data_IF_164509186720
#
_entry.id   IF_164509186720
#
_cell.length_a   1.000
_cell.length_b   1.000
_cell.length_c   1.000
_cell.angle_alpha   90.00
_cell.angle_beta   90.00
_cell.angle_gamma   90.00
#
_symmetry.space_group_name_H-M   'P 1'
#
loop_
_entity.id
_entity.type
_entity.pdbx_description
1 polymer ?
#
# COMPACT_ATOMS: atom_id res chain seq x y z
N UNK A 1 -3.09 -3.10 5.65
CA UNK A 1 -4.44 -3.41 6.16
C UNK A 1 -5.91 -1.98 6.13
N UNK A 2 -6.83 -2.54 5.52
CA UNK A 2 -7.73 -1.13 5.30
C UNK A 2 -8.65 -1.32 5.77
N UNK A 3 -9.65 -0.73 6.01
CA UNK A 3 -11.01 -1.10 6.59
C UNK A 3 -11.71 0.58 6.49
N UNK A 4 -12.45 1.44 6.06
CA UNK A 4 -13.22 0.41 4.26
C UNK A 4 -12.01 0.32 3.01
N UNK A 5 -11.77 1.26 2.58
CA UNK A 5 -10.99 0.09 1.19
C UNK A 5 -10.06 1.36 0.57
N UNK A 6 -8.78 0.42 0.48
CA UNK A 6 -7.64 1.26 -0.30
C UNK A 6 -7.09 0.76 -1.83
N UNK A 7 -6.58 1.10 -2.27
CA UNK A 7 -5.87 0.81 -3.59
C UNK A 7 -4.48 1.84 -3.41
N UNK A 8 -3.54 0.36 -3.62
CA UNK A 8 -1.46 0.93 -3.84
C UNK A 8 -1.58 0.94 -5.34
N UNK A 9 -0.74 2.19 -5.75
CA UNK A 9 -0.57 2.14 -7.07
C UNK A 9 1.42 2.37 -6.70
N UNK A 10 2.06 1.65 -8.13
CA UNK A 10 3.54 1.93 -7.92
C UNK A 10 3.66 1.95 -9.20
N UNK A 11 4.36 3.53 -9.47
CA UNK A 11 4.56 3.65 -10.89
C UNK A 11 3.17 4.32 -12.09
N UNK A 12 1.98 4.96 -11.43
CA UNK A 12 0.63 4.86 -11.74
C UNK A 12 -0.09 3.28 -12.19
N UNK A 13 0.58 2.33 -11.63
CA UNK A 13 -0.22 1.33 -12.27
C UNK A 13 -0.69 0.72 -11.04
N UNK A 14 -1.83 0.15 -11.22
CA UNK A 14 -2.87 -0.54 -9.51
C UNK A 14 -1.92 -1.65 -9.20
N UNK A 15 -1.13 -1.81 -8.12
CA UNK A 15 -0.68 -2.93 -7.66
C UNK A 15 -1.16 -3.92 -6.52
N UNK A 16 -2.20 -3.23 -5.89
CA UNK A 16 -3.06 -3.75 -4.34
C UNK A 16 -4.68 -2.93 -4.99
N UNK A 17 -4.94 -3.66 -5.01
CA UNK A 17 -6.50 -3.85 -4.95
C UNK A 17 -7.33 -4.28 -3.86
N UNK A 18 -7.90 -3.60 -3.00
CA UNK A 18 -8.64 -3.94 -1.46
C UNK A 18 -9.75 -2.70 -1.19
N UNK A 19 -10.17 -2.37 -2.62
CA UNK A 19 -11.17 -1.59 -2.30
C UNK A 19 -12.58 -1.89 -2.35
N UNK A 20 -13.36 -1.07 -1.61
CA UNK A 20 -15.38 -1.43 -1.14
C UNK A 20 -15.28 -1.65 0.71
N UNK A 21 -16.50 -1.53 0.70
CA UNK A 21 -17.10 -1.83 1.96
C UNK A 21 -16.43 -3.25 2.75
N UNK A 22 -15.52 -2.90 3.90
CA UNK A 22 -14.66 -4.10 4.23
C UNK A 22 -14.20 -3.56 5.69
N UNK A 23 -14.03 -4.64 6.51
CA UNK A 23 -13.38 -4.91 7.88
C UNK A 23 -12.15 -4.75 7.23
N UNK A 24 -10.89 -5.06 8.37
CA UNK A 24 -9.40 -4.76 8.78
C UNK A 24 -9.43 -6.12 7.98
N UNK A 25 -8.90 -5.89 6.27
CA UNK A 25 -8.86 -7.25 5.58
C UNK A 25 -7.17 -6.65 5.22
N UNK A 26 -6.68 -7.78 4.43
CA UNK A 26 -5.08 -7.64 4.13
C UNK A 26 -5.19 -8.31 2.81
N UNK A 27 -4.80 -7.19 1.82
CA UNK A 27 -4.63 -7.88 0.37
C UNK A 27 -3.16 -7.70 0.07
N UNK A 28 -3.01 -8.27 -1.12
CA UNK A 28 -1.61 -8.09 -1.45
C UNK A 28 -0.87 -8.10 -2.74
N UNK A 29 0.16 -7.41 -3.55
CA UNK A 29 0.48 -7.69 -5.00
C UNK A 29 1.61 -7.34 -5.60
N UNK A 30 2.36 -7.66 -6.96
CA UNK A 30 4.00 -7.60 -6.40
C UNK A 30 4.05 -7.12 -7.76
N UNK A 31 5.46 -6.70 -7.92
CA UNK A 31 5.72 -5.96 -9.44
C UNK A 31 6.94 -5.60 -9.36
N UNK A 32 7.83 -5.55 -10.03
CA UNK A 32 9.43 -5.41 -10.54
C UNK A 32 9.34 -4.17 -9.93
N UNK A 33 10.59 -3.81 -9.38
CA UNK A 33 11.21 -2.28 -9.23
C UNK A 33 12.74 -2.66 -9.53
N UNK A 34 12.94 -1.35 -10.69
CA UNK A 34 14.18 -1.01 -10.61
C UNK A 34 14.89 -0.22 -9.54
N UNK A 35 16.42 -0.04 -9.59
CA UNK A 35 16.87 0.60 -8.34
C UNK A 35 16.40 2.08 -9.28
N UNK A 36 16.07 2.83 -7.82
CA UNK A 36 15.55 4.35 -7.70
C UNK A 36 14.92 4.46 -6.92
N UNK A 37 14.08 5.86 -7.44
CA UNK A 37 12.57 6.38 -6.72
C UNK A 37 12.01 6.08 -7.82
N UNK A 38 10.77 5.56 -6.88
CA UNK A 38 9.65 4.95 -8.19
C UNK A 38 8.04 5.80 -6.75
N UNK A 39 7.13 6.30 -8.00
CA UNK A 39 6.24 6.86 -7.52
C UNK A 39 5.42 6.10 -6.81
N UNK A 40 4.91 6.34 -5.23
CA UNK A 40 3.74 5.26 -4.48
C UNK A 40 2.42 6.26 -4.64
N UNK A 41 1.40 5.91 -4.47
CA UNK A 41 0.31 6.53 -4.18
C UNK A 41 -0.60 5.50 -3.62
N UNK A 42 -1.49 5.87 -2.44
CA UNK A 42 -1.70 5.07 -1.87
C UNK A 42 -3.83 5.74 -1.88
N UNK A 43 -4.59 5.54 -2.31
CA UNK A 43 -6.03 6.06 -2.42
C UNK A 43 -6.72 4.79 -1.16
N UNK A 44 -7.14 5.53 -0.69
CA UNK A 44 -7.95 5.25 0.69
C UNK A 44 -9.37 5.98 1.01
N UNK A 45 -10.25 5.31 1.74
CA UNK A 45 -11.46 6.01 1.82
C UNK A 45 -11.94 5.36 3.37
N UNK A 46 -12.82 5.77 3.81
CA UNK A 46 -13.54 5.49 5.53
C UNK A 46 -14.94 5.91 4.98
N UNK A 47 -15.69 5.28 5.22
CA UNK A 47 -17.18 5.02 5.39
C UNK A 47 -18.22 4.95 6.69
N UNK A 48 -17.50 4.56 7.44
CA UNK A 48 -18.15 4.65 9.13
C UNK A 48 -17.24 3.28 10.17
N UNK A 49 -17.72 3.60 11.13
CA UNK A 49 -17.34 3.02 12.06
C UNK A 49 -15.75 3.12 12.84
N UNK A 50 -14.95 2.00 12.58
CA UNK A 50 -13.51 2.00 13.11
C UNK A 50 -12.36 2.32 11.70
N UNK A 51 -11.63 2.83 11.86
CA UNK A 51 -10.61 3.18 10.79
C UNK A 51 -9.43 2.90 11.01
N UNK A 52 -8.58 1.84 10.30
CA UNK A 52 -7.44 1.65 9.62
C UNK A 52 -6.67 1.53 7.81
N UNK A 53 -5.55 1.35 8.17
CA UNK A 53 -4.66 2.33 7.08
C UNK A 53 -3.15 1.38 7.00
N UNK A 54 -2.21 0.38 6.99
CA UNK A 54 -0.95 0.30 6.70
C UNK A 54 -0.79 -0.50 5.78
N UNK A 55 0.23 -0.07 5.33
CA UNK A 55 1.38 -0.85 4.02
C UNK A 55 2.69 -0.93 4.13
N UNK A 56 2.53 -2.40 4.24
CA UNK A 56 4.06 -3.12 4.30
C UNK A 56 4.52 -3.51 2.42
N UNK A 57 5.68 -3.59 2.71
CA UNK A 57 6.66 -4.39 1.31
C UNK A 57 7.60 -5.22 2.08
N UNK A 58 7.76 -6.21 1.24
CA UNK A 58 8.80 -7.07 0.78
C UNK A 58 9.52 -7.50 -0.16
N UNK A 59 10.51 -7.87 -0.20
CA UNK A 59 11.37 -8.36 -1.77
C UNK A 59 12.40 -8.98 -1.57
N UNK A 60 13.43 -9.78 -2.39
CA UNK A 60 14.53 -10.27 -2.63
C UNK A 60 15.14 -9.51 -1.50
N UNK A 61 15.87 -10.70 -0.24
CA UNK A 61 16.81 -10.31 0.83
C UNK A 61 16.16 -9.22 1.86
N UNK A 62 14.70 -8.76 1.24
CA UNK A 62 14.06 -7.69 2.34
C UNK A 62 12.85 -8.27 3.13
N UNK A 63 13.15 -8.93 4.49
CA UNK A 63 12.16 -9.48 4.92
C UNK A 63 10.64 -8.78 5.33
N UNK A 64 9.55 -9.02 5.18
CA UNK A 64 8.51 -7.71 5.29
C UNK A 64 8.25 -6.73 6.55
N UNK A 65 8.16 -5.75 6.41
CA UNK A 65 7.80 -4.74 7.15
C UNK A 65 6.55 -3.79 6.68
N UNK A 66 6.54 -2.83 7.61
CA UNK A 66 6.04 -1.20 7.07
C UNK A 66 6.80 -0.96 6.61
N UNK A 67 6.41 -0.38 5.47
CA UNK A 67 7.03 0.80 4.34
C UNK A 67 7.38 1.97 5.54
N UNK A 68 8.95 2.13 5.66
CA UNK A 68 9.44 3.23 6.78
C UNK A 68 9.92 4.85 5.78
N UNK A 69 9.57 5.78 7.05
CA UNK A 69 9.58 7.12 6.54
C UNK A 69 10.66 7.09 5.93
N UNK A 70 12.09 6.62 5.98
CA UNK A 70 12.89 6.78 5.10
C UNK A 70 12.87 6.31 3.79
N UNK A 71 12.23 5.12 3.36
CA UNK A 71 12.39 4.56 1.70
C UNK A 71 11.12 6.19 1.21
N UNK A 72 10.05 6.68 2.14
CA UNK A 72 9.36 8.02 1.30
C UNK A 72 9.83 8.98 1.10
N UNK A 73 9.25 9.58 -0.16
CA UNK A 73 9.84 10.86 -0.44
C UNK A 73 8.96 11.60 -0.63
N UNK A 74 8.67 13.32 -0.27
CA UNK A 74 8.20 14.28 -0.42
C UNK A 74 8.40 15.23 -1.56
N UNK A 75 8.15 15.66 -2.58
CA UNK A 75 8.25 15.87 -3.99
C UNK A 75 7.53 17.14 -3.46
#
# INVERSE_FOLDING_TARGET
VSNDGARLYIDGKLVVDNDGLHGAEERSGSTHLTAGRHRIRVAYFQAGGGMALDTYYSGPGLPRQRIPASALFVE
#
